data_IF_526691805532
#
_entry.id   IF_526691805532
#
_cell.length_a   1.000
_cell.length_b   1.000
_cell.length_c   1.000
_cell.angle_alpha   90.00
_cell.angle_beta   90.00
_cell.angle_gamma   90.00
#
_symmetry.space_group_name_H-M   'P 1'
#
loop_
_entity.id
_entity.type
_entity.pdbx_description
1 polymer ?
#
# COMPACT_ATOMS: atom_id res chain seq x y z
N UNK A 1 27.15 -61.00 35.91
CA UNK A 1 26.25 -60.73 36.77
C UNK A 1 25.01 -59.34 36.13
N UNK A 2 23.97 -59.95 36.24
CA UNK A 2 22.63 -59.70 35.67
C UNK A 2 22.15 -58.13 35.95
N UNK A 3 21.18 -57.39 35.43
CA UNK A 3 20.12 -56.39 36.00
C UNK A 3 19.85 -55.94 34.12
N UNK A 4 18.92 -56.32 33.48
CA UNK A 4 17.61 -55.78 33.61
C UNK A 4 17.43 -54.17 34.16
N UNK A 5 17.11 -53.44 33.19
CA UNK A 5 15.71 -52.62 33.48
C UNK A 5 15.90 -50.96 32.04
N UNK A 6 15.20 -51.64 31.25
CA UNK A 6 13.97 -51.07 30.82
C UNK A 6 13.97 -49.66 30.85
N UNK A 7 14.56 -49.23 29.50
CA UNK A 7 12.78 -48.63 28.05
C UNK A 7 12.21 -47.07 29.42
N UNK A 8 12.46 -45.98 29.12
CA UNK A 8 11.83 -45.09 28.30
C UNK A 8 11.38 -44.06 27.45
N UNK A 9 10.79 -44.37 26.12
CA UNK A 9 10.66 -44.00 25.25
C UNK A 9 10.34 -42.25 25.94
N UNK A 10 11.02 -41.26 25.64
CA UNK A 10 10.53 -40.00 25.51
C UNK A 10 10.76 -39.24 24.12
N UNK A 11 9.28 -39.58 23.21
CA UNK A 11 9.20 -39.25 21.86
C UNK A 11 9.49 -37.47 21.87
N UNK A 12 10.49 -37.26 21.44
CA UNK A 12 10.96 -36.12 20.51
C UNK A 12 11.28 -36.32 19.12
N UNK A 13 9.78 -36.09 18.53
CA UNK A 13 9.35 -36.31 17.10
C UNK A 13 10.73 -35.89 16.38
N UNK A 14 11.22 -36.42 15.48
CA UNK A 14 12.08 -36.21 14.23
C UNK A 14 11.27 -36.14 12.92
N UNK A 15 10.71 -35.13 12.73
CA UNK A 15 10.40 -34.33 11.25
C UNK A 15 11.40 -34.05 10.20
N UNK A 16 11.72 -34.67 9.00
CA UNK A 16 11.93 -34.84 8.13
C UNK A 16 12.43 -33.50 7.55
N UNK A 17 13.95 -33.45 7.10
CA UNK A 17 14.38 -32.65 6.24
C UNK A 17 13.60 -33.34 5.19
N UNK A 18 12.93 -32.03 4.38
CA UNK A 18 12.61 -31.96 3.03
C UNK A 18 11.77 -30.69 2.02
N UNK A 19 12.82 -29.82 1.68
CA UNK A 19 12.59 -29.00 0.25
C UNK A 19 11.40 -27.92 1.00
N UNK A 20 11.75 -26.91 0.77
CA UNK A 20 11.32 -25.80 0.20
C UNK A 20 11.51 -24.55 0.57
N UNK A 21 12.12 -23.16 -0.12
CA UNK A 21 12.77 -22.18 -0.13
C UNK A 21 10.89 -21.40 0.36
N UNK A 22 11.93 -19.99 0.77
CA UNK A 22 11.02 -18.61 0.43
C UNK A 22 10.47 -18.62 1.89
N UNK A 23 11.75 -17.42 2.65
CA UNK A 23 11.83 -16.37 3.79
C UNK A 23 10.73 -15.60 3.08
N UNK A 24 9.33 -15.71 4.34
CA UNK A 24 9.17 -14.26 4.51
C UNK A 24 7.40 -14.39 3.44
N UNK A 25 6.61 -15.16 3.83
CA UNK A 25 5.11 -14.47 3.30
C UNK A 25 4.23 -14.91 3.88
N UNK A 26 4.27 -14.75 4.96
CA UNK A 26 3.20 -15.45 6.38
C UNK A 26 3.47 -14.87 7.45
N UNK A 27 4.08 -13.79 7.97
CA UNK A 27 3.89 -13.27 9.75
C UNK A 27 3.59 -11.55 9.20
N UNK A 28 2.69 -11.45 8.03
CA UNK A 28 2.20 -10.31 7.99
C UNK A 28 0.80 -10.60 8.04
N UNK A 29 0.01 -10.86 9.41
CA UNK A 29 -1.51 -11.49 9.58
C UNK A 29 -2.10 -9.75 8.99
N UNK A 30 -3.14 -9.77 8.67
CA UNK A 30 -4.61 -9.35 8.46
C UNK A 30 -4.77 -8.62 7.03
N UNK A 31 -5.30 -9.53 6.07
CA UNK A 31 -6.14 -8.48 5.12
C UNK A 31 -7.04 -6.81 5.97
N UNK A 32 -5.99 -6.29 6.27
CA UNK A 32 -6.94 -4.48 6.63
C UNK A 32 -6.26 -3.93 5.12
N UNK A 33 -7.45 -4.02 4.35
CA UNK A 33 -7.71 -3.68 2.74
C UNK A 33 -8.67 -2.27 3.44
N UNK A 34 -7.77 -1.65 4.08
CA UNK A 34 -8.31 -0.30 4.39
C UNK A 34 -7.63 1.14 4.44
N UNK A 35 -8.07 2.31 3.76
CA UNK A 35 -7.72 3.79 4.04
C UNK A 35 -7.00 4.28 4.80
N UNK A 36 -6.87 3.04 6.22
CA UNK A 36 -6.97 3.43 7.81
C UNK A 36 -5.40 4.13 7.50
N UNK A 37 -5.46 5.15 8.55
CA UNK A 37 -4.81 5.96 8.91
C UNK A 37 -5.00 7.04 7.98
N UNK A 38 -5.46 7.97 6.99
CA UNK A 38 -5.88 8.67 6.08
C UNK A 38 -6.73 9.57 7.00
N UNK A 39 -7.19 10.96 7.09
CA UNK A 39 -7.87 11.94 7.65
C UNK A 39 -8.88 11.22 7.08
N UNK A 40 -10.22 11.22 7.85
CA UNK A 40 -11.55 10.86 7.81
C UNK A 40 -12.42 11.56 6.61
N UNK A 41 -12.24 12.62 5.97
CA UNK A 41 -13.07 13.48 5.08
C UNK A 41 -12.13 13.04 4.04
N UNK A 42 -11.05 12.77 3.55
CA UNK A 42 -9.89 12.82 2.81
C UNK A 42 -10.81 11.22 2.05
N UNK A 43 -10.91 10.00 3.32
CA UNK A 43 -10.76 8.78 3.22
C UNK A 43 -12.40 9.18 2.70
N UNK A 44 -13.42 9.52 2.86
CA UNK A 44 -14.70 9.93 2.75
C UNK A 44 -14.79 10.10 0.97
N UNK A 45 -13.89 10.98 0.57
CA UNK A 45 -13.82 11.45 -0.65
C UNK A 45 -12.99 10.17 -1.62
N UNK A 46 -12.28 9.83 -1.08
CA UNK A 46 -11.59 8.60 -2.09
C UNK A 46 -12.91 7.34 -2.38
N UNK A 47 -13.62 6.95 -0.99
CA UNK A 47 -14.53 6.02 -1.43
C UNK A 47 -16.16 6.43 -2.11
N UNK A 48 -15.60 7.97 -1.53
CA UNK A 48 -17.16 8.46 -2.76
C UNK A 48 -17.28 8.33 -3.83
N UNK A 49 -16.02 9.72 -3.91
CA UNK A 49 -16.13 10.57 -5.48
C UNK A 49 -14.77 9.83 -6.25
N UNK A 50 -14.26 9.75 -5.62
CA UNK A 50 -12.46 9.24 -6.83
C UNK A 50 -12.29 7.70 -6.10
N UNK A 51 -13.02 6.78 -6.43
CA UNK A 51 -12.84 5.51 -6.32
C UNK A 51 -11.98 5.02 -6.63
N UNK A 52 -11.93 5.08 -7.98
CA UNK A 52 -10.41 4.45 -8.59
C UNK A 52 -9.09 5.46 -8.14
N UNK A 53 -9.17 6.57 -7.85
CA UNK A 53 -8.16 6.86 -7.02
C UNK A 53 -7.79 6.25 -5.81
N UNK A 54 -8.94 6.10 -4.87
CA UNK A 54 -8.91 5.52 -3.54
C UNK A 54 -8.49 4.07 -3.86
N UNK A 55 -8.97 3.21 -4.49
CA UNK A 55 -8.68 1.81 -4.53
C UNK A 55 -6.57 1.66 -5.08
N UNK A 56 -6.29 2.86 -6.06
CA UNK A 56 -5.09 3.02 -6.15
C UNK A 56 -4.22 3.09 -4.52
N UNK A 57 -4.57 4.66 -4.21
CA UNK A 57 -4.01 4.38 -2.90
C UNK A 57 -3.88 3.99 -1.63
N UNK A 58 -5.15 2.83 -1.46
CA UNK A 58 -5.18 1.66 -0.69
C UNK A 58 -4.17 0.90 -0.94
N UNK A 59 -3.71 0.37 -2.29
CA UNK A 59 -2.93 -0.44 -2.95
C UNK A 59 -1.37 0.15 -2.47
N UNK A 60 -1.23 1.88 -2.78
CA UNK A 60 -0.13 2.00 -2.05
C UNK A 60 0.06 2.06 -0.48
N UNK A 61 -0.84 2.17 0.32
CA UNK A 61 -0.98 2.20 1.85
C UNK A 61 -0.40 0.58 1.87
N UNK A 62 -0.82 -0.19 1.43
CA UNK A 62 -0.29 -1.52 1.57
C UNK A 62 0.75 -2.15 0.89
N UNK A 63 1.43 -1.08 0.17
CA UNK A 63 2.80 -1.28 -0.52
C UNK A 63 3.66 -0.46 0.09
N UNK A 64 3.59 0.20 1.51
CA UNK A 64 4.34 1.04 2.32
C UNK A 64 4.06 2.68 2.38
N UNK A 65 2.95 3.12 1.54
CA UNK A 65 2.78 4.52 1.29
C UNK A 65 2.15 5.16 3.29
N UNK A 66 3.36 5.62 3.71
CA UNK A 66 2.58 6.42 5.18
C UNK A 66 1.98 7.37 5.02
N UNK A 67 0.73 7.61 5.65
CA UNK A 67 -0.04 8.54 5.55
C UNK A 67 0.43 9.28 6.51
N UNK A 68 -0.05 10.57 6.49
CA UNK A 68 0.07 11.91 7.32
C UNK A 68 -0.71 12.19 8.51
N UNK A 69 -0.51 13.20 9.47
CA UNK A 69 -1.37 13.27 10.66
C UNK A 69 -2.67 13.63 10.24
N UNK A 70 -2.23 15.07 9.07
CA UNK A 70 -3.71 15.35 8.73
C UNK A 70 -3.71 15.28 7.26
N UNK A 71 -4.90 16.01 7.13
CA UNK A 71 -5.66 15.99 5.88
C UNK A 71 -4.53 16.17 4.12
N UNK A 72 -3.86 17.70 4.82
CA UNK A 72 -2.90 18.12 3.78
C UNK A 72 -1.56 17.36 3.70
N UNK A 73 -1.36 16.62 4.75
CA UNK A 73 0.34 15.79 4.69
C UNK A 73 -0.64 14.51 4.22
N UNK A 74 -1.74 13.84 4.30
CA UNK A 74 -1.80 12.86 3.33
C UNK A 74 -1.92 13.09 1.56
N UNK A 75 -2.84 14.60 1.38
CA UNK A 75 -2.75 14.64 -0.07
C UNK A 75 -1.60 15.20 -0.42
N UNK A 76 -0.48 15.47 0.08
CA UNK A 76 1.64 15.35 -0.18
C UNK A 76 1.63 14.03 -0.19
N UNK A 77 1.45 13.37 0.79
CA UNK A 77 1.68 11.56 0.59
C UNK A 77 1.37 11.18 -1.03
N UNK A 78 -0.16 11.50 -0.86
CA UNK A 78 -0.65 11.11 -2.64
C UNK A 78 0.52 11.63 -4.03
N UNK A 79 0.08 13.25 -3.44
CA UNK A 79 0.79 13.94 -4.74
C UNK A 79 2.63 12.84 -4.91
N UNK A 80 3.27 12.74 -3.76
CA UNK A 80 4.23 12.24 -3.64
C UNK A 80 4.64 11.04 -4.72
N UNK A 81 3.73 10.10 -4.01
CA UNK A 81 3.38 8.65 -4.69
C UNK A 81 3.46 8.63 -5.99
N UNK A 82 2.07 9.69 -6.21
CA UNK A 82 2.25 9.58 -8.13
C UNK A 82 3.38 10.12 -8.49
N UNK A 83 4.38 11.41 -8.23
CA UNK A 83 5.03 11.66 -9.28
C UNK A 83 6.17 10.32 -8.97
N UNK A 84 6.80 10.26 -7.76
CA UNK A 84 7.67 8.74 -7.54
C UNK A 84 7.37 7.60 -8.34
N UNK A 85 6.23 7.48 -8.28
CA UNK A 85 5.74 5.61 -8.90
C UNK A 85 4.88 5.79 -9.82
N UNK A 86 3.72 6.74 -10.37
CA UNK A 86 3.43 6.90 -11.42
C UNK A 86 1.55 6.11 -10.78
N UNK A 87 0.88 6.51 -11.93
CA UNK A 87 -0.42 5.63 -11.83
C UNK A 87 -0.83 4.58 -12.70
N UNK A 88 0.07 3.53 -12.76
CA UNK A 88 0.00 2.36 -13.45
C UNK A 88 -0.46 2.79 -14.84
N UNK A 89 -0.37 3.62 -15.73
CA UNK A 89 -0.85 3.62 -16.71
C UNK A 89 -2.99 4.22 -17.22
N UNK A 90 -3.08 3.86 -15.87
CA UNK A 90 -4.65 3.95 -15.76
C UNK A 90 -5.32 5.84 -15.77
N UNK A 91 -5.94 5.67 -17.08
CA UNK A 91 -6.26 7.27 -17.44
C UNK A 91 -7.17 7.40 -16.41
N UNK A 92 -8.45 6.44 -15.97
CA UNK A 92 -9.31 6.67 -15.03
C UNK A 92 -8.71 7.21 -13.57
N UNK A 93 -8.00 6.68 -13.18
CA UNK A 93 -7.21 6.84 -11.60
C UNK A 93 -6.15 7.79 -12.10
N UNK A 94 -5.33 8.65 -13.46
CA UNK A 94 -4.92 9.58 -13.95
C UNK A 94 -6.11 10.64 -13.38
N UNK A 95 -6.94 10.52 -14.11
CA UNK A 95 -8.22 11.70 -14.00
C UNK A 95 -8.59 11.88 -13.05
N UNK A 96 -9.06 11.26 -12.09
CA UNK A 96 -9.04 10.85 -10.14
C UNK A 96 -8.21 11.69 -9.32
N UNK A 97 -6.82 11.73 -9.71
CA UNK A 97 -6.36 12.29 -9.00
C UNK A 97 -5.89 13.56 -9.26
N UNK A 98 -5.66 14.07 -11.16
CA UNK A 98 -5.80 15.66 -11.52
C UNK A 98 -7.32 16.10 -11.01
N UNK A 99 -8.32 15.79 -10.21
CA UNK A 99 -9.53 16.76 -10.11
C UNK A 99 -9.76 16.66 -8.64
N UNK A 100 -9.55 15.43 -7.50
CA UNK A 100 -8.76 15.38 -6.59
C UNK A 100 -7.84 16.59 -6.23
N UNK A 101 -6.75 16.70 -6.80
CA UNK A 101 -5.65 17.33 -6.43
C UNK A 101 -5.67 18.69 -6.30
N UNK A 102 -6.28 19.50 -7.67
CA UNK A 102 -6.62 20.61 -8.16
C UNK A 102 -7.13 21.99 -7.04
N UNK A 103 -8.25 21.32 -6.10
CA UNK A 103 -8.33 22.21 -4.78
C UNK A 103 -6.86 22.66 -3.65
N UNK A 104 -5.84 21.33 -4.03
CA UNK A 104 -4.52 22.02 -3.17
C UNK A 104 -4.00 22.31 -3.98
N UNK A 105 -3.51 22.65 -4.87
CA UNK A 105 -2.77 23.29 -5.94
C UNK A 105 -1.94 24.38 -5.02
N UNK A 106 -2.60 25.29 -4.53
CA UNK A 106 -1.61 26.26 -3.81
C UNK A 106 -0.62 25.42 -2.15
N UNK A 107 -1.31 25.11 -2.24
CA UNK A 107 -0.72 24.06 -0.80
C UNK A 107 0.52 23.48 -1.03
N UNK A 108 0.17 22.35 -2.32
CA UNK A 108 1.36 21.78 -3.36
C UNK A 108 2.02 22.46 -3.58
N UNK A 109 1.92 23.30 -4.57
CA UNK A 109 3.04 24.42 -4.54
C UNK A 109 3.74 23.64 -6.32
N UNK A 110 5.22 24.03 -5.57
CA UNK A 110 5.50 23.16 -7.17
C UNK A 110 5.60 21.99 -7.61
N UNK A 111 4.90 20.33 -6.43
CA UNK A 111 5.00 19.33 -6.64
C UNK A 111 3.47 19.29 -7.29
N UNK A 112 2.69 20.35 -7.38
CA UNK A 112 1.47 20.16 -7.74
C UNK A 112 2.09 19.97 -9.78
N UNK A 113 3.03 21.10 -9.70
CA UNK A 113 3.44 21.37 -11.20
C UNK A 113 3.69 19.53 -11.42
N UNK A 114 4.42 18.88 -10.93
CA UNK A 114 5.70 17.61 -11.18
C UNK A 114 4.08 16.32 -11.21
N UNK A 115 3.18 16.65 -10.17
CA UNK A 115 2.24 15.53 -10.49
C UNK A 115 1.58 15.77 -11.84
N UNK A 116 0.94 17.09 -11.94
CA UNK A 116 0.50 17.56 -13.54
C UNK A 116 1.50 16.63 -14.57
N UNK A 117 2.62 16.76 -14.51
CA UNK A 117 3.24 16.32 -15.39
C UNK A 117 3.58 14.80 -15.64
N UNK A 118 3.59 14.15 -14.69
CA UNK A 118 2.97 12.75 -14.42
C UNK A 118 1.89 12.02 -14.89
N UNK A 119 0.51 13.04 -14.59
CA UNK A 119 -0.35 12.78 -15.21
C UNK A 119 -1.26 12.73 -16.47
N UNK A 120 -0.39 13.78 -17.02
CA UNK A 120 -0.20 14.42 -18.25
C UNK A 120 0.29 13.32 -19.08
N UNK A 121 1.72 13.17 -18.89
CA UNK A 121 2.36 11.90 -19.80
C UNK A 121 1.39 10.18 -19.73
N UNK A 122 0.58 9.74 -18.93
CA UNK A 122 -0.29 8.73 -18.77
C UNK A 122 -1.65 9.21 -19.60
N UNK A 123 -1.81 10.67 -19.38
CA UNK A 123 -3.19 10.93 -20.05
C UNK A 123 -3.00 10.92 -22.41
N UNK A 124 -1.67 11.04 -22.33
CA UNK A 124 -1.13 11.68 -23.63
C UNK A 124 -0.61 10.34 -24.32
N UNK A 125 -0.24 9.41 -23.45
CA UNK A 125 0.22 7.91 -24.68
C UNK A 125 -0.89 6.81 -24.89
N UNK A 126 -2.15 7.36 -24.94
CA UNK A 126 -3.22 6.87 -25.60
C UNK A 126 -3.94 7.42 -26.26
#
# INVERSE_FOLDING_TARGET
>A
MNFQILLILSLVGFGAAGLLPDAITGLFGGKNNSLDGLDSELKAELEGKYKKLGEWVKEKIEQGLEPGKDKLSNVKAIAREIVDHGVDESKDVATEASDFLRPYKADLGVLYGEVRATLEEVLKIN
#
